data_IF_771228059976
#
_entry.id   IF_771228059976
#
_cell.length_a   1.000
_cell.length_b   1.000
_cell.length_c   1.000
_cell.angle_alpha   90.00
_cell.angle_beta   90.00
_cell.angle_gamma   90.00
#
_symmetry.space_group_name_H-M   'P 1'
#
loop_
_entity.id
_entity.type
_entity.pdbx_description
1 polymer ?
#
# COMPACT_ATOMS: atom_id res chain seq x y z
N UNK A 1 20.66 2.21 -8.91
CA UNK A 1 19.55 0.82 -9.00
C UNK A 1 20.10 -0.22 -9.20
N UNK A 2 20.25 -1.31 -8.06
CA UNK A 2 20.47 -2.61 -8.77
C UNK A 2 19.48 -3.21 -9.57
N UNK A 3 20.35 -4.32 -10.43
CA UNK A 3 19.18 -4.78 -11.42
C UNK A 3 18.44 -5.79 -11.10
N UNK A 4 17.32 -5.52 -11.23
CA UNK A 4 16.02 -6.62 -11.07
C UNK A 4 16.72 -8.28 -11.16
N UNK A 5 16.43 -9.20 -10.10
CA UNK A 5 16.77 -10.47 -10.29
C UNK A 5 15.41 -11.54 -9.56
N UNK A 6 14.78 -11.88 -10.45
CA UNK A 6 13.16 -12.41 -9.56
C UNK A 6 13.30 -13.43 -9.08
N UNK A 7 12.64 -13.38 -8.14
CA UNK A 7 12.79 -14.71 -7.05
C UNK A 7 11.59 -15.69 -7.02
N UNK A 8 10.44 -15.52 -7.88
CA UNK A 8 9.51 -16.26 -8.69
C UNK A 8 8.73 -16.29 -7.95
N UNK A 9 8.25 -14.81 -6.47
CA UNK A 9 7.52 -15.01 -5.91
C UNK A 9 6.57 -13.71 -6.44
N UNK A 10 5.34 -13.73 -6.23
CA UNK A 10 4.22 -12.91 -6.79
C UNK A 10 3.34 -12.04 -5.20
N UNK A 11 3.10 -11.14 -5.05
CA UNK A 11 2.24 -10.57 -4.04
C UNK A 11 1.39 -10.08 -5.01
N UNK A 12 -0.47 -9.96 -3.95
CA UNK A 12 -1.46 -9.62 -4.52
C UNK A 12 -2.32 -8.80 -3.64
N UNK A 13 -2.23 -7.34 -3.48
CA UNK A 13 -2.98 -6.76 -2.99
C UNK A 13 -4.37 -6.04 -4.09
N UNK A 14 -5.81 -6.10 -3.04
CA UNK A 14 -7.24 -5.71 -4.06
C UNK A 14 -7.95 -5.37 -3.12
N UNK A 15 -8.87 -4.77 -3.85
CA UNK A 15 -10.42 -4.69 -3.44
C UNK A 15 -11.30 -5.48 -3.75
N UNK A 16 -11.02 -6.63 -3.71
CA UNK A 16 -11.78 -7.53 -4.45
C UNK A 16 -12.77 -8.06 -3.21
N UNK A 17 -12.65 -8.48 -2.20
CA UNK A 17 -12.98 -9.09 -0.98
C UNK A 17 -12.71 -10.70 -1.46
N UNK A 18 -13.64 -11.78 -0.37
CA UNK A 18 -13.40 -13.03 -0.41
C UNK A 18 -14.62 -13.59 -1.47
N UNK A 19 -15.84 -13.13 -1.73
CA UNK A 19 -16.87 -13.33 -2.02
C UNK A 19 -17.28 -13.84 -3.48
N UNK A 20 -15.67 -13.58 -4.76
CA UNK A 20 -16.24 -13.68 -6.06
C UNK A 20 -14.90 -14.28 -6.53
N UNK A 21 -14.89 -15.07 -7.54
CA UNK A 21 -13.77 -15.96 -8.20
C UNK A 21 -12.31 -14.72 -8.71
N UNK A 22 -12.84 -13.60 -8.64
CA UNK A 22 -11.44 -12.64 -8.91
C UNK A 22 -10.01 -12.95 -8.99
N UNK A 23 -9.99 -13.32 -7.36
CA UNK A 23 -8.14 -13.28 -7.10
C UNK A 23 -7.99 -14.48 -7.50
N UNK A 24 -8.85 -15.45 -7.48
CA UNK A 24 -8.64 -17.04 -7.83
C UNK A 24 -8.46 -16.97 -9.53
N UNK A 25 -9.16 -16.02 -10.30
CA UNK A 25 -9.34 -15.99 -11.37
C UNK A 25 -7.63 -14.97 -11.99
N UNK A 26 -7.24 -14.19 -11.44
CA UNK A 26 -5.43 -13.54 -11.47
C UNK A 26 -4.63 -14.74 -11.23
N UNK A 27 -4.56 -15.72 -9.89
CA UNK A 27 -3.76 -16.65 -9.57
C UNK A 27 -3.97 -17.44 -10.57
N UNK A 28 -4.87 -18.28 -11.19
CA UNK A 28 -4.90 -18.92 -12.05
C UNK A 28 -4.01 -18.85 -13.22
N UNK A 29 -4.59 -17.57 -13.93
CA UNK A 29 -3.50 -16.78 -14.63
C UNK A 29 -2.11 -16.50 -14.82
N UNK A 30 -1.19 -16.32 -13.39
CA UNK A 30 -0.07 -16.37 -12.56
C UNK A 30 0.16 -18.24 -12.95
N UNK A 31 -0.22 -18.74 -12.64
CA UNK A 31 -0.09 -20.03 -12.34
C UNK A 31 0.13 -21.15 -13.89
N UNK A 32 -0.77 -20.64 -14.61
CA UNK A 32 -0.79 -20.94 -16.39
C UNK A 32 0.44 -20.72 -17.14
N UNK A 33 1.16 -19.82 -16.72
CA UNK A 33 2.40 -18.77 -17.40
C UNK A 33 3.52 -19.52 -16.46
N UNK A 34 3.50 -19.48 -15.01
CA UNK A 34 4.35 -19.81 -14.18
C UNK A 34 4.25 -20.71 -13.29
N UNK A 35 3.91 -21.71 -13.54
CA UNK A 35 3.43 -23.00 -12.63
C UNK A 35 4.37 -23.28 -11.15
N UNK A 36 5.62 -22.43 -11.34
CA UNK A 36 5.99 -22.47 -9.98
C UNK A 36 6.16 -21.78 -9.19
N UNK A 37 5.07 -20.46 -9.66
CA UNK A 37 5.38 -19.41 -8.79
C UNK A 37 4.91 -19.54 -7.82
N UNK A 38 5.33 -18.70 -5.87
CA UNK A 38 4.86 -18.95 -5.14
C UNK A 38 3.77 -17.25 -5.01
N UNK A 39 3.16 -17.82 -4.90
CA UNK A 39 1.75 -16.24 -4.65
C UNK A 39 1.26 -16.23 -3.46
N UNK A 40 1.57 -14.55 -2.75
CA UNK A 40 0.83 -14.85 -1.62
C UNK A 40 -0.06 -13.50 -1.65
N UNK A 41 -1.30 -13.24 -0.97
CA UNK A 41 -1.88 -12.45 -0.65
C UNK A 41 -1.27 -11.50 0.21
N UNK A 42 -1.38 -10.00 -0.29
CA UNK A 42 -1.21 -9.07 1.07
C UNK A 42 -2.84 -8.66 1.58
N UNK A 43 -3.63 -8.68 1.32
CA UNK A 43 -4.71 -8.69 1.67
C UNK A 43 -6.14 -7.83 0.33
N UNK A 44 -6.94 -8.84 0.19
CA UNK A 44 -8.26 -8.24 -0.42
C UNK A 44 -9.09 -7.85 0.04
N UNK A 45 -9.24 -7.24 1.09
CA UNK A 45 -9.93 -6.17 1.83
C UNK A 45 -9.80 -4.90 1.89
N UNK A 46 -9.13 -4.53 0.56
CA UNK A 46 -8.49 -2.65 0.53
C UNK A 46 -9.74 -2.49 0.79
N UNK A 47 -10.30 -1.13 1.09
CA UNK A 47 -11.10 -0.29 0.81
C UNK A 47 -11.63 0.02 -0.19
N UNK A 48 -13.11 0.04 -0.41
CA UNK A 48 -13.15 -1.05 -2.07
C UNK A 48 -13.07 1.04 -2.25
N UNK A 49 -12.78 1.00 -4.00
CA UNK A 49 -12.54 1.98 -4.75
C UNK A 49 -11.64 3.03 -3.79
N UNK A 50 -10.57 2.40 -3.28
CA UNK A 50 -9.92 3.71 -2.15
C UNK A 50 -8.15 2.89 -2.37
N UNK A 51 -7.06 3.58 -3.23
CA UNK A 51 -6.36 3.41 -3.55
C UNK A 51 -4.89 3.46 -2.42
N UNK A 52 -5.41 4.66 -2.25
CA UNK A 52 -4.44 4.91 -0.89
C UNK A 52 -4.29 4.06 0.37
N UNK A 53 -5.44 3.43 0.53
CA UNK A 53 -4.88 2.24 1.44
C UNK A 53 -4.55 1.12 1.14
N UNK A 54 -4.61 0.93 -0.06
CA UNK A 54 -3.93 -0.36 -1.33
C UNK A 54 -2.08 0.06 -1.12
N UNK A 55 -1.81 1.40 -1.29
CA UNK A 55 -0.86 1.79 -1.44
C UNK A 55 0.27 1.96 0.02
N UNK A 56 -0.56 2.48 0.84
CA UNK A 56 -0.58 2.84 2.00
C UNK A 56 0.45 1.05 2.62
N UNK A 57 -0.67 0.05 2.52
CA UNK A 57 -0.25 -1.17 3.19
C UNK A 57 0.67 -1.96 2.33
N UNK A 58 0.94 -1.74 1.14
CA UNK A 58 1.96 -2.34 0.34
C UNK A 58 3.37 -1.74 0.48
N UNK A 59 3.72 0.01 0.68
CA UNK A 59 4.46 0.71 1.09
C UNK A 59 5.63 0.22 2.60
N UNK A 60 4.44 -0.36 3.43
CA UNK A 60 4.93 -0.77 4.65
C UNK A 60 5.08 -2.73 4.57
N UNK A 61 4.50 -3.25 3.81
CA UNK A 61 4.65 -4.57 3.75
C UNK A 61 5.75 -5.08 2.32
N UNK A 62 6.15 -4.45 1.88
CA UNK A 62 6.93 -5.07 0.67
C UNK A 62 8.28 -5.43 1.06
N UNK A 63 8.79 -4.82 1.95
CA UNK A 63 10.02 -4.51 2.64
C UNK A 63 10.12 -6.14 3.24
N UNK A 64 9.16 -6.47 4.06
CA UNK A 64 9.11 -8.00 4.18
C UNK A 64 9.42 -9.45 3.04
N UNK A 65 9.42 -9.23 2.02
CA UNK A 65 9.98 -9.92 1.18
C UNK A 65 11.01 -10.04 0.41
N UNK A 66 11.33 -10.65 0.38
CA UNK A 66 12.68 -11.06 -0.37
C UNK A 66 12.99 -10.46 -1.99
N UNK A 67 14.04 -9.45 -1.92
CA UNK A 67 14.28 -8.73 -3.41
C UNK A 67 14.07 -9.88 -4.27
N UNK A 68 13.33 -9.47 -5.47
CA UNK A 68 13.22 -9.98 -7.03
C UNK A 68 11.79 -10.43 -6.58
N UNK A 69 10.74 -10.07 -5.20
CA UNK A 69 9.28 -10.25 -5.61
C UNK A 69 8.85 -8.99 -6.88
N UNK A 70 7.46 -9.67 -7.31
CA UNK A 70 6.64 -9.34 -8.07
C UNK A 70 5.42 -8.84 -7.44
N UNK A 71 5.24 -7.21 -6.91
CA UNK A 71 4.00 -7.05 -6.57
C UNK A 71 2.81 -6.44 -7.07
N UNK A 72 1.57 -7.23 -7.35
CA UNK A 72 0.85 -6.83 -8.00
C UNK A 72 -0.66 -5.99 -7.05
N UNK A 73 -0.91 -4.79 -7.32
CA UNK A 73 -1.58 -3.83 -6.40
C UNK A 73 -3.28 -3.53 -7.65
N UNK A 74 -4.24 -4.06 -7.02
CA UNK A 74 -5.31 -3.45 -8.13
C UNK A 74 -6.96 -2.74 -7.22
N UNK A 75 -6.83 -1.67 -6.74
CA UNK A 75 -7.88 -1.15 -6.52
C UNK A 75 -7.90 0.17 -7.28
N UNK A 76 -8.93 -0.46 -8.72
CA UNK A 76 -9.29 0.51 -10.03
C UNK A 76 -10.64 1.02 -10.59
N UNK A 77 -10.76 2.07 -9.54
CA UNK A 77 -12.09 2.96 -10.22
C UNK A 77 -12.89 2.99 -11.20
N UNK A 78 -10.91 2.87 -11.72
CA UNK A 78 -11.11 3.55 -13.44
C UNK A 78 -10.62 2.60 -14.68
N UNK A 79 -10.74 1.27 -14.25
CA UNK A 79 -10.45 0.41 -15.26
C UNK A 79 -10.86 -0.12 -16.25
N UNK A 80 -10.74 -0.41 -17.38
CA UNK A 80 -11.49 0.14 -18.81
C UNK A 80 -11.20 1.43 -19.09
N UNK A 81 -10.95 2.24 -19.01
CA UNK A 81 -10.99 4.05 -19.23
C UNK A 81 -9.48 4.01 -20.08
N UNK A 82 -9.07 5.60 -20.03
CA UNK A 82 -7.57 5.63 -20.41
C UNK A 82 -6.53 6.15 -19.58
N UNK A 83 -6.93 5.53 -18.38
CA UNK A 83 -5.82 5.34 -17.30
C UNK A 83 -4.50 4.71 -17.75
N UNK A 84 -3.28 5.05 -17.18
CA UNK A 84 -2.23 4.26 -17.60
C UNK A 84 -2.09 2.49 -16.27
N UNK A 85 -1.04 2.32 -16.95
CA UNK A 85 -0.27 1.17 -15.91
C UNK A 85 1.03 1.62 -15.41
N UNK A 86 1.28 1.59 -14.11
CA UNK A 86 2.69 1.79 -13.58
C UNK A 86 3.32 0.16 -13.66
N UNK A 87 4.65 0.37 -14.13
CA UNK A 87 5.72 -0.90 -13.35
C UNK A 87 6.66 0.03 -12.77
N UNK A 88 6.81 -0.20 -12.15
CA UNK A 88 7.51 0.46 -10.41
C UNK A 88 9.17 -0.43 -10.27
N UNK A 89 9.81 0.09 -10.31
CA UNK A 89 10.90 -0.78 -9.89
C UNK A 89 12.00 -0.16 -8.62
N UNK A 90 12.13 -0.16 -7.34
CA UNK A 90 12.39 -0.11 -6.28
C UNK A 90 13.08 -1.13 -5.42
N UNK A 91 14.35 -1.22 -4.95
CA UNK A 91 14.84 -1.41 -3.90
C UNK A 91 14.90 -2.69 -4.21
N UNK A 92 15.07 -3.21 -5.40
CA UNK A 92 15.12 -4.89 -5.88
C UNK A 92 13.58 -5.37 -6.06
N UNK A 93 12.76 -4.68 -5.76
CA UNK A 93 11.34 -4.99 -6.07
C UNK A 93 10.48 -4.73 -7.47
N UNK A 94 9.71 -5.12 -8.27
CA UNK A 94 8.66 -4.62 -9.06
C UNK A 94 7.66 -4.62 -8.67
N UNK A 95 7.07 -3.18 -8.66
CA UNK A 95 5.51 -2.94 -8.48
C UNK A 95 4.62 -2.99 -9.80
N UNK A 96 3.73 -3.52 -10.29
CA UNK A 96 2.67 -3.24 -11.10
C UNK A 96 0.89 -2.38 -10.19
N UNK A 97 0.60 -1.73 -11.02
CA UNK A 97 -0.15 -0.93 -10.52
C UNK A 97 -1.53 -0.11 -11.62
N UNK A 98 -2.58 0.48 -11.64
CA UNK A 98 -2.99 1.21 -12.50
C UNK A 98 -2.61 2.39 -12.23
N UNK A 99 -2.16 3.69 -12.85
CA UNK A 99 -1.69 5.12 -12.63
C UNK A 99 -2.90 5.90 -12.11
N UNK A 100 -3.31 5.85 -10.56
CA UNK A 100 -4.40 5.93 -10.29
C UNK A 100 -3.93 6.54 -8.56
N UNK A 101 -2.63 6.87 -8.06
CA UNK A 101 -2.25 7.68 -6.85
C UNK A 101 -1.81 6.08 -6.20
N UNK A 102 -1.96 4.98 -6.29
CA UNK A 102 -1.83 3.98 -5.78
C UNK A 102 -0.11 3.91 -5.12
N UNK A 103 0.39 3.47 -6.24
CA UNK A 103 1.58 3.85 -5.95
C UNK A 103 2.54 4.90 -5.70
N UNK A 104 1.84 5.94 -5.75
CA UNK A 104 2.53 7.38 -5.62
C UNK A 104 3.65 7.60 -4.47
N UNK A 105 2.90 7.50 -3.38
CA UNK A 105 3.92 7.27 -1.60
C UNK A 105 4.45 6.44 -1.59
N UNK A 106 4.62 5.42 -2.48
CA UNK A 106 5.82 4.33 -2.46
C UNK A 106 7.02 4.69 -3.36
N UNK A 107 6.68 5.89 -4.31
CA UNK A 107 7.52 6.25 -5.35
C UNK A 107 8.01 7.30 -4.67
N UNK A 108 7.19 8.25 -4.06
CA UNK A 108 7.89 9.47 -3.43
C UNK A 108 8.99 9.50 -2.39
N UNK A 109 8.49 8.11 -1.76
CA UNK A 109 9.21 8.39 -0.51
C UNK A 109 10.59 7.08 -0.82
N UNK A 110 11.33 7.52 -2.20
CA UNK A 110 12.16 6.49 -2.62
C UNK A 110 13.15 7.26 -3.02
N UNK A 111 14.76 7.03 -2.71
CA UNK A 111 15.85 7.85 -3.28
C UNK A 111 16.17 6.94 -4.68
N UNK A 112 15.65 6.30 -4.85
CA UNK A 112 16.31 5.34 -6.00
C UNK A 112 15.03 4.35 -6.59
N UNK A 113 14.59 5.17 -7.65
CA UNK A 113 13.10 4.61 -8.16
C UNK A 113 13.01 4.65 -9.56
N UNK A 114 12.49 3.72 -10.44
CA UNK A 114 12.69 3.93 -12.02
C UNK A 114 11.17 3.45 -12.03
N UNK A 115 10.15 4.49 -12.66
CA UNK A 115 8.59 4.46 -12.96
C UNK A 115 9.00 4.27 -14.48
N UNK A 116 8.50 3.16 -15.01
CA UNK A 116 7.68 2.99 -16.45
C UNK A 116 6.39 2.88 -16.69
N UNK A 117 5.86 3.54 -17.53
CA UNK A 117 4.46 3.42 -18.44
C UNK A 117 4.63 2.58 -18.78
N UNK A 118 3.37 2.00 -18.68
CA UNK A 118 2.89 0.46 -20.20
C UNK A 118 2.88 0.42 -21.35
N UNK A 119 3.55 0.27 -22.56
CA UNK A 119 3.32 0.31 -23.93
C UNK A 119 2.30 -0.24 -24.07
N UNK A 120 1.19 0.22 -24.89
CA UNK A 120 -0.23 -0.75 -25.34
C UNK A 120 0.49 -1.63 -26.57
N UNK A 121 1.62 -1.69 -26.64
CA UNK A 121 2.19 -2.90 -27.98
C UNK A 121 2.65 -3.84 -26.82
N UNK A 122 2.57 -3.82 -25.77
CA UNK A 122 3.58 -4.88 -25.12
C UNK A 122 2.82 -5.98 -25.07
N UNK A 123 1.65 -5.54 -24.79
CA UNK A 123 0.11 -6.95 -24.40
C UNK A 123 0.54 -7.75 -25.86
N UNK A 124 0.10 -6.99 -26.92
CA UNK A 124 0.27 -7.58 -28.26
C UNK A 124 2.37 -8.39 -28.59
N UNK A 125 3.20 -7.67 -27.91
CA UNK A 125 4.28 -8.28 -28.43
C UNK A 125 4.91 -9.70 -27.26
N UNK A 126 3.95 -9.65 -26.13
CA UNK A 126 3.89 -10.79 -25.30
C UNK A 126 2.79 -12.33 -25.36
N UNK A 127 1.91 -11.34 -26.43
CA UNK A 127 1.11 -12.89 -27.19
C UNK A 127 0.38 -13.03 -26.38
N UNK A 128 -0.34 -11.77 -25.05
CA UNK A 128 -1.34 -11.43 -24.45
C UNK A 128 -2.76 -11.50 -25.28
N UNK A 129 -3.84 -12.12 -24.83
CA UNK A 129 -4.99 -12.26 -25.48
C UNK A 129 -5.49 -10.54 -25.17
N UNK A 130 -6.26 -10.13 -25.94
CA UNK A 130 -6.78 -8.72 -25.87
C UNK A 130 -7.79 -8.41 -24.71
N UNK A 131 -7.72 -7.55 -23.79
CA UNK A 131 -8.08 -7.12 -22.34
C UNK A 131 -9.40 -6.81 -22.48
N UNK A 132 -10.16 -7.82 -21.34
CA UNK A 132 -11.90 -7.19 -20.92
C UNK A 132 -11.56 -5.80 -20.35
N UNK A 133 -12.63 -4.79 -20.77
CA UNK A 133 -12.71 -3.77 -20.30
C UNK A 133 -13.17 -3.62 -18.70
N UNK A 134 -13.03 -4.60 -18.18
CA UNK A 134 -13.09 -4.48 -16.56
C UNK A 134 -12.86 -5.42 -15.69
N UNK A 135 -11.61 -5.99 -16.29
CA UNK A 135 -10.93 -6.94 -15.32
C UNK A 135 -9.47 -7.47 -15.76
N UNK A 136 -8.90 -5.38 -15.91
CA UNK A 136 -7.57 -5.44 -16.41
C UNK A 136 -6.37 -6.24 -15.40
N UNK A 137 -6.86 -6.39 -13.86
CA UNK A 137 -6.13 -7.13 -12.71
C UNK A 137 -6.00 -8.53 -13.39
N UNK A 138 -6.64 -9.15 -14.27
CA UNK A 138 -6.86 -10.60 -14.62
C UNK A 138 -5.94 -10.78 -15.47
N UNK A 139 -6.70 -9.54 -17.08
CA UNK A 139 -5.85 -9.45 -18.45
C UNK A 139 -4.45 -8.89 -18.59
N UNK A 140 -4.05 -8.19 -17.81
CA UNK A 140 -2.62 -7.11 -18.23
C UNK A 140 -1.75 -7.34 -16.95
N UNK A 141 -2.23 -7.14 -15.56
CA UNK A 141 -1.39 -7.39 -14.02
C UNK A 141 -0.69 -8.69 -13.76
N UNK A 142 -1.61 -9.53 -14.47
CA UNK A 142 -1.37 -10.87 -13.98
C UNK A 142 -0.48 -11.44 -14.59
N UNK A 143 -0.70 -11.26 -16.11
CA UNK A 143 0.34 -12.01 -16.58
C UNK A 143 1.31 -11.33 -16.94
N UNK A 144 1.50 -9.95 -16.96
CA UNK A 144 2.70 -9.49 -16.83
C UNK A 144 3.51 -9.51 -15.41
N UNK A 145 2.78 -9.70 -14.30
CA UNK A 145 3.58 -10.25 -13.55
C UNK A 145 4.21 -11.37 -13.14
N UNK A 146 3.61 -12.45 -13.97
CA UNK A 146 3.98 -13.74 -14.14
C UNK A 146 5.25 -13.71 -14.78
N UNK A 147 5.67 -13.05 -16.04
CA UNK A 147 6.42 -12.78 -17.42
C UNK A 147 7.92 -12.09 -16.20
N UNK A 148 7.33 -11.24 -15.35
CA UNK A 148 8.37 -10.52 -14.64
C UNK A 148 9.00 -11.71 -13.87
N UNK A 149 7.97 -12.19 -12.70
CA UNK A 149 9.04 -12.89 -12.31
C UNK A 149 9.31 -14.31 -12.29
N UNK A 150 9.10 -15.03 -13.69
CA UNK A 150 10.04 -15.45 -14.42
C UNK A 150 11.33 -14.94 -14.84
N UNK A 151 11.46 -14.00 -15.40
CA UNK A 151 12.43 -13.13 -15.31
C UNK A 151 12.65 -12.86 -17.19
N UNK A 152 11.44 -13.42 -17.74
CA UNK A 152 11.23 -13.13 -19.55
C UNK A 152 11.25 -12.33 -19.69
N UNK A 153 10.68 -10.91 -19.12
CA UNK A 153 10.83 -9.45 -19.47
C UNK A 153 11.06 -8.65 -18.20
N UNK A 154 12.11 -8.07 -18.68
CA UNK A 154 12.74 -6.69 -17.43
C UNK A 154 11.37 -5.49 -17.33
N UNK A 155 11.62 -4.74 -16.43
CA UNK A 155 10.11 -3.81 -16.11
C UNK A 155 10.94 -2.81 -17.26
N UNK A 156 12.00 -2.07 -17.85
CA UNK A 156 12.51 -1.43 -18.56
C UNK A 156 12.25 -1.44 -19.85
N UNK A 157 11.81 -3.06 -20.06
CA UNK A 157 10.82 -3.54 -21.79
C UNK A 157 10.32 -3.27 -21.69
N UNK A 158 8.97 -3.07 -20.79
CA UNK A 158 7.57 -2.82 -20.57
C UNK A 158 6.86 -1.45 -20.99
N UNK A 159 8.02 -0.46 -20.97
CA UNK A 159 7.69 1.14 -21.67
C UNK A 159 8.67 1.61 -21.43
N UNK A 160 8.11 2.88 -21.81
CA UNK A 160 8.82 4.61 -21.60
C UNK A 160 8.84 4.66 -19.54
N UNK A 161 10.74 5.39 -19.44
CA UNK A 161 10.50 6.54 -18.34
C UNK A 161 9.69 7.30 -18.22
N UNK A 162 9.01 7.51 -16.90
CA UNK A 162 8.09 8.38 -16.30
C UNK A 162 8.55 9.08 -15.19
N UNK A 163 7.68 10.30 -15.37
CA UNK A 163 7.88 11.07 -14.09
C UNK A 163 6.49 11.31 -13.78
N UNK A 164 5.84 11.63 -15.03
CA UNK A 164 4.40 12.11 -14.57
C UNK A 164 3.63 10.89 -14.39
N UNK A 165 2.88 11.30 -12.97
CA UNK A 165 2.43 10.43 -12.70
C UNK A 165 0.87 10.93 -11.36
N UNK A 166 -0.44 9.84 -11.90
CA UNK A 166 -0.91 10.49 -10.51
C UNK A 166 -0.60 10.96 -9.12
N UNK A 167 -0.69 11.70 -8.37
CA UNK A 167 -0.49 11.69 -6.95
C UNK A 167 -1.18 11.31 -6.17
N UNK A 168 -0.50 11.10 -5.41
CA UNK A 168 -1.02 10.70 -3.95
C UNK A 168 -2.77 11.20 -3.56
N UNK A 169 -3.71 10.29 -2.85
CA UNK A 169 -4.94 10.35 -2.75
C UNK A 169 -4.92 11.32 -1.15
N UNK A 170 -3.74 11.34 -0.33
CA UNK A 170 -3.94 11.66 1.17
C UNK A 170 -2.24 12.58 1.26
N UNK A 171 -2.70 13.52 1.56
CA UNK A 171 -1.15 13.98 1.92
C UNK A 171 -0.36 13.30 3.03
N UNK A 172 0.86 13.66 2.55
CA UNK A 172 1.46 13.56 3.50
C UNK A 172 2.06 13.46 5.04
N UNK A 173 2.08 13.53 5.86
CA UNK A 173 1.89 13.48 7.43
C UNK A 173 3.76 14.47 7.19
N UNK A 174 2.95 15.90 7.99
CA UNK A 174 4.26 16.77 7.68
C UNK A 174 4.67 17.26 9.49
N UNK A 175 5.40 18.07 9.52
CA UNK A 175 5.85 18.54 11.17
C UNK A 175 5.82 19.77 11.22
N UNK A 176 4.69 20.53 11.88
CA UNK A 176 4.63 21.86 11.99
C UNK A 176 5.02 22.83 13.25
N UNK A 177 6.38 23.21 13.08
CA UNK A 177 6.76 23.38 14.59
C UNK A 177 6.98 22.52 15.82
N UNK A 178 6.41 21.83 16.61
CA UNK A 178 6.58 21.01 17.24
C UNK A 178 5.40 19.83 17.15
N UNK A 179 4.11 19.72 16.25
CA UNK A 179 3.34 19.20 15.85
C UNK A 179 3.51 18.27 14.50
N UNK A 180 3.47 17.24 15.22
CA UNK A 180 3.27 15.94 13.87
C UNK A 180 1.79 15.83 13.30
N UNK A 181 1.47 16.40 11.74
CA UNK A 181 0.08 16.72 11.38
C UNK A 181 -0.29 15.45 10.56
N UNK A 182 -1.24 14.54 10.70
CA UNK A 182 -1.74 13.07 9.63
C UNK A 182 -3.00 13.28 9.58
N UNK A 183 -3.61 12.31 9.00
CA UNK A 183 -4.91 11.47 9.18
C UNK A 183 -4.62 9.89 9.52
N UNK A 184 -6.53 8.95 9.59
CA UNK A 184 -6.33 8.36 10.20
C UNK A 184 -6.57 7.64 8.15
N UNK A 185 -5.60 6.64 8.29
CA UNK A 185 -5.51 6.14 6.78
C UNK A 185 -6.84 5.06 6.66
N UNK A 186 -6.90 4.20 7.86
CA UNK A 186 -7.25 3.24 7.87
C UNK A 186 -7.79 2.45 9.33
N UNK A 187 -8.46 1.59 9.08
CA UNK A 187 -8.76 0.91 11.02
C UNK A 187 -8.36 -0.77 10.75
N UNK A 188 -7.76 -1.16 11.85
CA UNK A 188 -7.41 -2.83 11.68
C UNK A 188 -9.01 -3.55 11.87
N UNK A 189 -8.85 -4.84 12.10
CA UNK A 189 -9.88 -5.65 12.60
C UNK A 189 -10.40 -5.31 13.69
N UNK A 190 -9.45 -4.76 15.12
CA UNK A 190 -9.80 -4.56 15.96
C UNK A 190 -10.33 -3.19 16.78
N UNK A 191 -10.28 -2.56 15.50
CA UNK A 191 -10.92 -0.74 15.03
C UNK A 191 -10.09 0.01 16.06
N UNK A 192 -8.71 -0.48 15.44
CA UNK A 192 -7.64 0.63 16.13
C UNK A 192 -7.49 1.25 14.87
N UNK A 193 -7.04 2.84 14.82
CA UNK A 193 -7.07 3.97 14.26
C UNK A 193 -5.66 3.91 13.50
N UNK A 194 -5.10 3.44 12.28
CA UNK A 194 -3.94 4.09 12.05
C UNK A 194 -3.55 5.04 10.90
N UNK A 195 -2.65 5.44 11.32
CA UNK A 195 -2.53 6.82 10.68
C UNK A 195 -1.22 6.57 10.10
N UNK A 196 -1.29 8.06 8.93
CA UNK A 196 -0.02 8.40 8.48
C UNK A 196 1.34 9.22 8.99
N UNK A 197 1.55 9.10 10.15
CA UNK A 197 2.39 9.93 10.70
C UNK A 197 2.97 8.40 10.69
N UNK A 198 4.27 8.91 10.42
CA UNK A 198 5.91 7.86 10.65
C UNK A 198 6.15 8.43 12.05
N UNK A 199 6.91 7.29 12.64
CA UNK A 199 7.21 7.47 13.98
C UNK A 199 8.26 8.12 13.38
N UNK A 200 9.38 8.49 12.43
CA UNK A 200 10.51 8.99 12.36
C UNK A 200 10.23 11.14 12.62
N UNK A 201 8.69 11.01 12.17
CA UNK A 201 8.14 12.63 12.49
C UNK A 201 7.84 13.04 14.13
N UNK A 202 8.21 11.72 15.16
CA UNK A 202 7.80 12.45 16.83
C UNK A 202 9.24 12.06 17.29
N UNK A 203 9.97 11.52 16.36
CA UNK A 203 11.02 10.64 17.32
C UNK A 203 12.06 11.64 18.24
N UNK A 204 12.04 13.15 18.11
CA UNK A 204 12.32 14.11 18.76
C UNK A 204 11.36 14.50 20.30
N UNK A 205 10.52 14.18 19.94
CA UNK A 205 9.18 14.06 20.87
C UNK A 205 9.92 13.53 22.37
N UNK A 206 9.86 14.55 23.53
CA UNK A 206 10.42 14.05 25.02
C UNK A 206 8.41 13.22 25.32
N UNK A 207 7.57 13.60 25.37
CA UNK A 207 6.03 13.41 25.95
C UNK A 207 5.40 13.61 24.72
N UNK A 208 4.97 12.56 24.02
CA UNK A 208 4.25 13.04 22.46
C UNK A 208 2.73 12.61 23.25
N UNK A 209 1.89 13.38 22.77
CA UNK A 209 0.41 13.22 23.20
C UNK A 209 -0.37 13.68 21.52
N UNK A 210 -1.08 12.14 21.51
CA UNK A 210 -1.98 12.20 20.29
C UNK A 210 -3.60 13.31 20.53
N UNK A 211 -4.19 14.05 19.42
CA UNK A 211 -4.99 14.35 19.47
C UNK A 211 -5.70 14.10 18.45
N UNK A 212 -7.00 13.51 18.56
CA UNK A 212 -7.98 13.21 17.63
C UNK A 212 -8.98 13.08 17.94
N UNK A 213 -10.18 14.24 17.69
CA UNK A 213 -11.30 14.79 17.69
C UNK A 213 -11.39 15.73 18.94
N UNK A 214 -11.84 15.32 20.20
CA UNK A 214 -11.83 16.39 21.22
C UNK A 214 -11.08 15.08 22.31
N UNK A 215 -10.18 14.34 21.94
CA UNK A 215 -9.47 13.49 23.15
C UNK A 215 -7.89 13.75 23.20
N UNK A 216 -7.28 13.41 23.83
CA UNK A 216 -6.03 13.96 24.28
C UNK A 216 -5.48 12.46 24.77
N UNK A 217 -4.36 11.81 24.13
CA UNK A 217 -4.40 10.26 24.03
C UNK A 217 -2.91 10.05 23.94
N UNK A 218 -2.37 9.19 25.48
CA UNK A 218 -0.96 9.33 25.97
C UNK A 218 -0.43 7.93 25.38
N UNK A 219 1.14 8.04 24.88
CA UNK A 219 1.84 7.20 24.50
C UNK A 219 2.57 6.39 24.97
N UNK A 220 2.41 4.90 24.85
CA UNK A 220 2.90 4.19 25.44
C UNK A 220 3.49 2.96 24.71
N UNK A 221 4.37 2.19 25.52
CA UNK A 221 4.64 0.64 24.54
C UNK A 221 4.32 -0.32 23.52
N UNK A 222 3.05 -0.50 24.81
CA UNK A 222 1.89 -1.58 24.77
C UNK A 222 0.40 -1.09 24.91
N UNK A 223 -0.12 -1.53 24.57
CA UNK A 223 -1.85 -1.99 24.56
C UNK A 223 -2.25 -2.35 26.15
N UNK A 224 -1.26 -3.17 26.92
CA UNK A 224 -1.31 -3.56 28.00
C UNK A 224 -1.32 -2.84 29.30
N UNK A 225 -0.67 -1.50 28.49
CA UNK A 225 0.37 -0.06 29.95
C UNK A 225 -1.11 0.23 30.32
N UNK A 226 -2.21 0.39 29.76
CA UNK A 226 -3.60 0.97 30.01
C UNK A 226 -4.59 0.06 30.59
N UNK A 227 -5.33 0.13 32.03
CA UNK A 227 -6.60 -0.39 31.77
C UNK A 227 -7.49 -0.79 30.52
N UNK A 228 -8.35 -1.89 30.63
CA UNK A 228 -9.48 -2.35 29.73
C UNK A 228 -10.54 -1.48 29.31
N UNK A 229 -10.73 -0.84 27.93
CA UNK A 229 -11.36 0.42 27.65
C UNK A 229 -11.06 1.75 27.93
N UNK A 230 -9.53 1.84 28.52
CA UNK A 230 -9.01 3.57 28.34
C UNK A 230 -7.63 3.38 26.81
N UNK A 231 -8.03 4.54 26.27
CA UNK A 231 -6.79 4.83 25.06
C UNK A 231 -5.93 4.93 25.30
N UNK A 232 -5.20 4.40 24.12
CA UNK A 232 -3.91 4.60 23.88
C UNK A 232 -3.03 4.69 22.05
N UNK A 233 -2.32 5.78 22.45
CA UNK A 233 -1.51 5.98 21.12
C UNK A 233 -0.08 4.85 21.51
N UNK A 234 0.21 4.61 20.26
CA UNK A 234 1.62 3.48 19.94
C UNK A 234 2.07 3.73 18.49
N UNK A 235 3.58 3.59 18.73
CA UNK A 235 3.84 3.22 17.63
C UNK A 235 4.14 1.82 17.34
N UNK A 236 3.14 1.38 16.28
CA UNK A 236 2.70 -0.06 16.07
C UNK A 236 3.87 -0.45 14.85
N UNK A 237 3.88 -1.85 15.01
CA UNK A 237 4.45 -2.69 14.17
C UNK A 237 5.08 -2.23 12.72
N UNK A 238 4.49 -1.29 11.75
CA UNK A 238 4.74 -0.92 10.87
C UNK A 238 5.33 0.52 10.58
N UNK A 239 5.77 0.77 12.12
CA UNK A 239 6.27 2.00 12.50
C UNK A 239 5.53 3.27 12.30
N UNK A 240 4.11 3.42 12.47
CA UNK A 240 3.42 4.34 12.41
C UNK A 240 2.30 4.57 13.68
N UNK A 241 2.40 6.03 13.78
CA UNK A 241 1.03 5.98 14.99
C UNK A 241 -0.28 5.39 14.75
N UNK A 242 -0.72 4.85 16.40
CA UNK A 242 -2.01 3.98 16.09
C UNK A 242 -2.44 4.73 17.35
N UNK A 243 -3.86 4.51 17.21
CA UNK A 243 -4.70 4.96 18.22
C UNK A 243 -5.56 4.02 18.52
N UNK A 244 -5.47 3.20 19.77
CA UNK A 244 -5.97 2.13 19.93
C UNK A 244 -6.75 2.17 21.31
N UNK A 245 -7.98 1.24 21.44
CA UNK A 245 -8.87 1.29 23.09
C UNK A 245 -8.24 -0.45 23.53
N UNK A 246 -8.11 -0.27 24.71
CA UNK A 246 -7.09 -1.65 25.26
C UNK A 246 -8.69 -2.24 25.63
N UNK A 247 -8.62 -3.41 24.60
CA UNK A 247 -9.80 -4.62 24.80
C UNK A 247 -11.16 -3.95 24.16
N UNK A 248 -10.76 -3.10 23.02
CA UNK A 248 -12.20 -2.89 22.40
C UNK A 248 -11.90 -1.61 21.47
N UNK A 249 -12.92 -1.55 20.45
CA UNK A 249 -12.89 -0.87 19.28
C UNK A 249 -12.17 0.98 19.76
N UNK A 250 -11.39 1.09 18.90
CA UNK A 250 -11.19 2.97 19.11
C UNK A 250 -11.83 3.26 18.43
N UNK A 251 -12.47 2.94 17.22
CA UNK A 251 -13.14 3.76 15.96
C UNK A 251 -14.77 3.85 16.25
N UNK A 252 -15.33 2.50 17.37
CA UNK A 252 -16.24 2.61 17.71
C UNK A 252 -16.58 3.76 18.55
N UNK A 253 -15.16 3.52 19.70
CA UNK A 253 -15.30 4.33 20.90
C UNK A 253 -15.35 6.04 21.23
N UNK A 254 -14.92 6.10 19.54
CA UNK A 254 -13.79 7.48 19.51
C UNK A 254 -15.29 8.47 18.33
N UNK A 255 -16.06 7.34 17.49
CA UNK A 255 -16.81 7.79 16.61
C UNK A 255 -15.96 8.03 15.22
N UNK A 256 -14.91 7.95 14.68
CA UNK A 256 -14.26 8.39 13.91
C UNK A 256 -13.30 7.42 13.83
N UNK A 257 -13.31 7.36 12.07
CA UNK A 257 -12.91 6.22 11.25
C UNK A 257 -11.48 7.64 10.31
N UNK A 258 -11.43 6.63 9.23
CA UNK A 258 -10.74 7.01 8.10
C UNK A 258 -10.55 8.83 7.52
N UNK A 259 -9.67 8.84 7.40
CA UNK A 259 -9.91 10.58 7.41
C UNK A 259 -9.57 11.67 8.52
N UNK A 260 -10.03 11.35 9.56
CA UNK A 260 -10.23 11.89 10.66
C UNK A 260 -8.41 12.49 10.84
N UNK A 261 -8.47 13.79 11.25
CA UNK A 261 -7.43 14.28 11.69
C UNK A 261 -7.09 13.89 12.75
N UNK A 262 -5.04 13.70 12.78
CA UNK A 262 -4.36 13.58 14.38
C UNK A 262 -3.69 14.54 14.22
N UNK A 263 -3.47 14.93 15.40
CA UNK A 263 -2.21 15.65 15.89
C UNK A 263 -1.61 14.91 16.61
N UNK A 264 0.00 14.75 16.46
CA UNK A 264 0.99 14.47 17.93
C UNK A 264 1.80 15.30 17.90
N UNK A 265 1.34 16.04 19.11
CA UNK A 265 2.43 17.21 20.10
C UNK A 265 3.31 16.77 21.09
N UNK A 266 4.75 17.70 21.47
CA UNK A 266 5.23 17.31 22.22
C UNK A 266 4.68 17.85 23.86
N UNK A 267 4.02 17.72 25.15
CA UNK A 267 3.88 18.08 25.99
C UNK A 267 5.04 18.74 26.64
N UNK A 268 6.46 17.94 26.58
CA UNK A 268 7.17 18.73 27.18
C UNK A 268 8.13 20.12 26.78
N UNK A 269 7.37 20.66 25.72
CA UNK A 269 8.24 21.93 25.00
C UNK A 269 7.15 23.08 25.52
#
# INVERSE_FOLDING_TARGET
>A
MGAFSPSGIVTITTDFGHKGPFVAAMKGVILSRLGTATIVDITHESLVYWPAEAGFWLSRCFRYFPQGTVHLAVVDPGVGTGREILVVQRDGHVFLAPDNGLLATLIEQAEDVAVYRLEADMLRKLALPHPSATFHGRDILAPLGAELAAGRVRPADLGALTTDIVPAWVEEARVEENEAQGVVITEDNFGNLITNIDQSLIEGFSKPVARVGSHEIRFYETYGDVSPGDYVAIINSFGVVEIARAERSAEEGLGLGRGAPVTVYDEGK
#
